data_IF_253985050730
#
_entry.id   IF_253985050730
#
_cell.length_a   1.000
_cell.length_b   1.000
_cell.length_c   1.000
_cell.angle_alpha   90.00
_cell.angle_beta   90.00
_cell.angle_gamma   90.00
#
_symmetry.space_group_name_H-M   'P 1'
#
loop_
_entity.id
_entity.type
_entity.pdbx_description
1 polymer ?
#
# COMPACT_ATOMS: atom_id res chain seq x y z
N UNK A 1 8.61 46.25 -25.51
CA UNK A 1 7.77 44.93 -25.07
C UNK A 1 6.46 45.67 -26.07
N UNK A 2 6.09 44.56 -26.50
CA UNK A 2 4.59 45.01 -27.55
C UNK A 2 3.36 44.91 -26.49
N UNK A 3 1.97 46.09 -26.67
CA UNK A 3 0.88 46.50 -26.01
C UNK A 3 0.60 45.30 -25.87
N UNK A 4 0.22 44.84 -26.96
CA UNK A 4 -0.64 42.94 -27.55
C UNK A 4 -0.24 42.50 -26.57
N UNK A 5 1.11 42.19 -26.60
CA UNK A 5 1.99 40.77 -25.88
C UNK A 5 1.53 41.08 -24.16
N UNK A 6 1.39 42.23 -23.35
CA UNK A 6 1.26 42.56 -22.27
C UNK A 6 -0.26 42.18 -21.94
N UNK A 7 -1.29 43.06 -22.84
CA UNK A 7 -2.77 42.62 -22.34
C UNK A 7 -2.79 40.62 -22.60
N UNK A 8 -2.21 40.05 -23.98
CA UNK A 8 -2.93 38.60 -24.05
C UNK A 8 -2.46 38.01 -22.48
N UNK A 9 -0.72 38.39 -21.61
CA UNK A 9 -0.66 37.70 -20.57
C UNK A 9 -1.05 38.14 -19.33
N UNK A 10 -1.60 39.03 -19.39
CA UNK A 10 -2.80 39.36 -18.01
C UNK A 10 -4.10 38.63 -18.08
N UNK A 11 -4.49 38.21 -19.41
CA UNK A 11 -5.63 37.71 -19.72
C UNK A 11 -5.81 36.07 -19.39
N UNK A 12 -4.64 35.66 -19.77
CA UNK A 12 -4.30 34.31 -19.56
C UNK A 12 -3.99 34.30 -18.18
N UNK A 13 -3.44 35.04 -17.06
CA UNK A 13 -3.42 35.36 -16.00
C UNK A 13 -4.53 35.26 -15.21
N UNK A 14 -5.63 35.89 -15.45
CA UNK A 14 -6.97 36.12 -15.58
C UNK A 14 -7.54 34.86 -15.51
N UNK A 15 -7.10 33.93 -16.58
CA UNK A 15 -7.81 32.77 -16.95
C UNK A 15 -7.43 31.67 -15.67
N UNK A 16 -5.94 31.94 -15.55
CA UNK A 16 -5.13 30.92 -14.52
C UNK A 16 -6.04 30.61 -13.17
N UNK A 17 -6.18 32.18 -12.81
CA UNK A 17 -6.61 32.50 -11.33
C UNK A 17 -7.81 32.29 -11.25
N UNK A 18 -9.24 32.53 -12.12
CA UNK A 18 -9.89 32.25 -12.17
C UNK A 18 -10.69 30.56 -12.16
N UNK A 19 -9.81 29.88 -13.03
CA UNK A 19 -9.61 27.92 -13.24
C UNK A 19 -8.97 27.70 -11.66
N UNK A 20 -8.14 28.30 -10.94
CA UNK A 20 -7.79 28.30 -9.81
C UNK A 20 -9.22 28.52 -8.82
N UNK A 21 -9.44 29.47 -9.14
CA UNK A 21 -10.29 29.87 -7.47
C UNK A 21 -11.86 28.55 -8.17
N UNK A 22 -12.11 28.20 -9.54
CA UNK A 22 -13.33 27.34 -9.84
C UNK A 22 -12.72 26.18 -9.32
N UNK A 23 -11.51 25.47 -9.20
CA UNK A 23 -10.82 23.98 -8.77
C UNK A 23 -11.28 24.37 -7.09
N UNK A 24 -10.86 25.41 -6.55
CA UNK A 24 -11.17 25.41 -4.73
C UNK A 24 -12.39 25.37 -4.60
N UNK A 25 -13.72 26.50 -5.59
CA UNK A 25 -14.89 26.41 -5.05
C UNK A 25 -15.81 24.94 -5.20
N UNK A 26 -14.90 24.11 -6.13
CA UNK A 26 -15.61 22.73 -6.54
C UNK A 26 -14.90 21.99 -5.38
N UNK A 27 -14.12 22.40 -4.89
CA UNK A 27 -13.23 21.59 -3.26
C UNK A 27 -13.76 21.91 -2.40
N UNK A 28 -15.04 22.69 -2.05
CA UNK A 28 -15.47 23.43 -0.83
C UNK A 28 -17.03 22.35 -0.92
N UNK A 29 -17.01 21.82 -2.05
CA UNK A 29 -18.41 20.93 -2.16
C UNK A 29 -18.18 19.23 -2.33
N UNK A 30 -16.34 18.93 -1.49
CA UNK A 30 -15.88 18.12 -1.49
C UNK A 30 -15.61 17.38 -0.10
N UNK A 31 -15.54 18.57 0.47
CA UNK A 31 -14.98 19.14 1.97
C UNK A 31 -15.91 17.77 2.61
N UNK A 32 -14.93 16.98 3.50
CA UNK A 32 -16.03 16.68 4.44
C UNK A 32 -16.83 16.77 5.35
N UNK A 33 -17.67 16.25 5.63
CA UNK A 33 -19.03 16.89 7.12
C UNK A 33 -18.68 16.23 8.20
N UNK A 34 -17.98 15.34 8.55
CA UNK A 34 -17.23 14.79 9.68
C UNK A 34 -15.84 14.44 9.58
N UNK A 35 -15.60 13.90 10.92
CA UNK A 35 -14.07 13.23 11.08
C UNK A 35 -14.48 11.93 10.40
N UNK A 36 -15.12 11.17 9.88
CA UNK A 36 -15.65 9.56 9.65
C UNK A 36 -15.06 10.05 8.20
N UNK A 37 -15.66 10.84 7.59
CA UNK A 37 -15.86 10.81 5.84
C UNK A 37 -14.60 11.14 6.08
N UNK A 38 -13.81 12.32 6.34
CA UNK A 38 -12.28 12.47 6.24
C UNK A 38 -11.50 11.49 6.50
N UNK A 39 -11.38 10.75 7.75
CA UNK A 39 -10.81 9.46 7.64
C UNK A 39 -11.11 8.48 6.59
N UNK A 40 -12.45 8.48 6.79
CA UNK A 40 -12.79 7.55 4.97
C UNK A 40 -11.83 7.57 3.80
N UNK A 41 -11.86 8.64 3.52
CA UNK A 41 -10.50 9.27 2.40
C UNK A 41 -9.52 9.10 2.36
N UNK A 42 -8.77 9.38 3.93
CA UNK A 42 -7.72 8.52 3.87
C UNK A 42 -7.39 7.85 3.74
N UNK A 43 -8.43 6.62 4.75
CA UNK A 43 -8.11 5.40 4.70
C UNK A 43 -7.98 4.36 3.40
N UNK A 44 -9.33 5.07 2.39
CA UNK A 44 -9.13 4.42 0.80
C UNK A 44 -8.52 5.24 -0.23
N UNK A 45 -7.64 6.39 -0.19
CA UNK A 45 -6.34 6.15 -0.49
C UNK A 45 -5.53 5.78 -0.49
N UNK A 46 -4.77 5.68 0.95
CA UNK A 46 -3.86 4.86 1.16
C UNK A 46 -4.19 3.08 0.91
N UNK A 47 -5.15 2.69 1.54
CA UNK A 47 -5.76 1.16 0.52
C UNK A 47 -5.45 0.86 -0.80
N UNK A 48 -6.00 2.17 -1.72
CA UNK A 48 -6.01 2.05 -3.01
C UNK A 48 -4.06 1.69 -3.54
N UNK A 49 -2.97 2.54 -2.61
CA UNK A 49 -1.48 2.70 -2.92
C UNK A 49 -1.51 1.17 -2.77
N UNK A 50 -1.47 0.54 -1.64
CA UNK A 50 -0.98 -0.78 -1.00
C UNK A 50 -2.18 -1.60 -2.30
N UNK A 51 -3.13 -1.46 -2.98
CA UNK A 51 -3.75 -2.62 -4.14
C UNK A 51 -2.80 -2.26 -5.03
N UNK A 52 -2.38 -0.95 -5.48
CA UNK A 52 -1.27 -0.63 -6.95
C UNK A 52 0.25 -1.71 -6.71
N UNK A 53 0.76 -1.24 -5.36
CA UNK A 53 1.93 -2.18 -5.21
C UNK A 53 2.38 -3.64 -5.52
N UNK A 54 0.95 -3.94 -4.76
CA UNK A 54 0.67 -5.87 -4.78
C UNK A 54 0.58 -5.65 -6.49
N UNK A 55 -0.03 -5.25 -6.71
CA UNK A 55 -0.55 -5.64 -8.58
C UNK A 55 0.61 -5.42 -9.21
N UNK A 56 1.42 -4.44 -8.95
CA UNK A 56 2.50 -3.70 -9.90
C UNK A 56 3.60 -5.26 -9.63
N UNK A 57 3.79 -5.58 -8.23
CA UNK A 57 4.77 -7.02 -8.18
C UNK A 57 4.33 -7.97 -9.04
N UNK A 58 2.83 -8.32 -9.07
CA UNK A 58 2.17 -9.37 -9.33
C UNK A 58 2.59 -9.46 -11.03
N UNK A 59 2.13 -8.15 -11.40
CA UNK A 59 2.50 -7.90 -12.88
C UNK A 59 3.69 -7.99 -13.56
N UNK A 60 4.92 -7.94 -12.95
CA UNK A 60 6.22 -8.22 -12.79
C UNK A 60 6.70 -9.56 -12.80
N UNK A 61 5.96 -10.26 -11.67
CA UNK A 61 6.09 -11.72 -11.77
C UNK A 61 5.91 -12.42 -13.58
N UNK A 62 4.52 -12.02 -13.54
CA UNK A 62 3.82 -12.34 -14.64
C UNK A 62 4.68 -11.89 -16.23
N UNK A 63 5.11 -10.87 -16.24
CA UNK A 63 6.09 -10.35 -17.57
C UNK A 63 7.84 -10.91 -17.59
N UNK A 64 7.88 -11.37 -16.01
CA UNK A 64 9.59 -11.83 -15.82
C UNK A 64 9.17 -13.56 -16.37
N UNK A 65 8.28 -14.31 -15.99
CA UNK A 65 7.87 -15.47 -17.00
C UNK A 65 7.94 -15.89 -17.79
N UNK A 66 7.07 -15.00 -18.76
CA UNK A 66 6.67 -15.07 -20.41
C UNK A 66 8.40 -14.79 -20.78
N UNK A 67 8.87 -13.33 -20.29
CA UNK A 67 10.55 -13.08 -20.88
C UNK A 67 11.26 -14.58 -20.34
N UNK A 68 11.08 -15.04 -19.03
CA UNK A 68 11.73 -16.87 -19.23
C UNK A 68 11.76 -17.32 -20.23
N UNK A 69 10.42 -18.10 -20.76
CA UNK A 69 9.65 -18.56 -22.08
C UNK A 69 10.44 -17.99 -23.36
N UNK A 70 10.53 -16.86 -23.51
CA UNK A 70 11.06 -16.24 -25.00
C UNK A 70 12.75 -16.43 -25.16
N UNK A 71 13.26 -16.36 -23.89
CA UNK A 71 14.75 -16.73 -23.66
C UNK A 71 15.16 -17.80 -24.39
N UNK A 72 14.05 -19.19 -23.59
CA UNK A 72 14.31 -20.31 -23.84
C UNK A 72 14.27 -20.54 -25.45
N UNK A 73 13.66 -19.78 -26.18
CA UNK A 73 13.52 -20.46 -27.29
C UNK A 73 14.57 -19.23 -28.57
N UNK A 74 15.39 -18.80 -27.55
CA UNK A 74 16.52 -17.80 -28.26
C UNK A 74 17.49 -18.63 -28.38
N UNK A 75 18.40 -19.03 -29.38
CA UNK A 75 19.57 -19.63 -29.08
C UNK A 75 20.59 -19.08 -29.10
N UNK A 76 21.41 -19.82 -27.70
CA UNK A 76 22.21 -18.98 -26.84
C UNK A 76 23.43 -18.50 -28.19
N UNK A 77 23.25 -17.17 -27.88
CA UNK A 77 24.58 -16.21 -28.46
C UNK A 77 25.65 -16.32 -27.44
N UNK A 78 26.72 -16.30 -27.17
CA UNK A 78 27.65 -15.68 -26.83
C UNK A 78 27.70 -15.44 -24.94
N UNK A 79 26.71 -16.58 -24.70
CA UNK A 79 26.95 -16.36 -22.74
C UNK A 79 26.65 -14.81 -21.93
N UNK A 80 25.76 -14.06 -23.14
CA UNK A 80 25.50 -12.30 -22.72
C UNK A 80 24.00 -12.29 -22.25
N UNK A 81 22.99 -13.60 -22.47
CA UNK A 81 21.84 -13.73 -22.07
C UNK A 81 21.36 -14.24 -20.83
N UNK A 82 22.23 -13.61 -19.81
CA UNK A 82 21.42 -13.91 -18.23
C UNK A 82 21.08 -12.26 -18.28
N UNK A 83 19.74 -11.96 -18.18
CA UNK A 83 19.51 -10.47 -17.66
C UNK A 83 19.48 -10.06 -16.33
N UNK A 84 20.29 -8.71 -16.40
CA UNK A 84 20.71 -9.01 -14.80
C UNK A 84 19.95 -8.77 -13.99
N UNK A 85 18.66 -8.53 -14.34
CA UNK A 85 17.66 -7.72 -13.45
C UNK A 85 16.05 -9.01 -13.60
N UNK A 86 16.53 -10.19 -13.95
CA UNK A 86 15.63 -11.04 -13.39
C UNK A 86 16.17 -11.90 -12.02
N UNK A 87 14.95 -12.93 -11.63
CA UNK A 87 15.02 -13.35 -10.64
C UNK A 87 15.85 -14.72 -10.60
N UNK A 88 16.58 -15.07 -9.81
CA UNK A 88 16.90 -16.74 -9.75
C UNK A 88 15.86 -17.66 -9.77
N UNK A 89 16.39 -18.56 -9.66
CA UNK A 89 15.06 -20.02 -8.39
C UNK A 89 15.11 -19.66 -7.48
N UNK A 90 15.99 -19.56 -6.45
CA UNK A 90 15.91 -18.90 -5.13
C UNK A 90 15.30 -17.60 -4.70
N UNK A 91 15.29 -16.59 -5.19
CA UNK A 91 14.74 -15.59 -5.19
C UNK A 91 13.06 -15.26 -5.32
N UNK A 92 12.72 -16.13 -6.85
CA UNK A 92 11.64 -16.83 -7.15
C UNK A 92 10.47 -17.60 -6.19
N UNK A 93 11.16 -18.06 -4.94
CA UNK A 93 10.57 -19.02 -3.90
C UNK A 93 10.19 -18.23 -3.08
N UNK A 94 10.34 -16.81 -3.05
CA UNK A 94 10.42 -15.65 -1.77
C UNK A 94 9.03 -15.04 -2.50
N UNK A 95 8.73 -14.74 -3.85
CA UNK A 95 7.49 -13.75 -4.21
C UNK A 95 6.29 -14.23 -3.75
N UNK A 96 6.08 -15.92 -3.23
CA UNK A 96 4.25 -16.11 -2.98
C UNK A 96 4.62 -15.78 -1.47
N UNK A 97 5.09 -16.26 -0.64
CA UNK A 97 5.42 -16.04 0.90
C UNK A 97 5.32 -14.74 1.31
N UNK A 98 6.07 -13.66 -0.06
CA UNK A 98 6.15 -12.22 0.26
C UNK A 98 4.96 -11.34 -0.37
N UNK A 99 4.22 -11.85 -1.54
CA UNK A 99 2.95 -11.67 -1.67
C UNK A 99 1.84 -12.15 -0.77
N UNK A 100 1.95 -13.29 -0.21
CA UNK A 100 0.79 -13.85 1.32
C UNK A 100 1.06 -12.45 2.20
N UNK A 101 2.54 -11.91 2.66
CA UNK A 101 2.39 -10.94 3.35
C UNK A 101 2.08 -9.69 3.18
N UNK A 102 2.27 -9.41 2.47
CA UNK A 102 1.84 -8.00 1.73
C UNK A 102 -0.01 -7.77 1.41
N UNK A 103 -0.58 -9.34 0.96
CA UNK A 103 -1.84 -9.39 0.98
C UNK A 103 -2.75 -9.23 2.38
N UNK A 104 -1.88 -9.85 3.08
CA UNK A 104 -2.24 -10.24 4.74
C UNK A 104 -2.45 -8.23 4.71
N UNK A 105 -1.45 -7.38 5.02
CA UNK A 105 -1.63 -6.04 5.25
C UNK A 105 -2.63 -5.61 4.58
N UNK A 106 -2.82 -5.55 3.06
CA UNK A 106 -4.09 -5.06 2.19
C UNK A 106 -5.15 -5.54 2.86
N UNK A 107 -5.57 -6.87 3.18
CA UNK A 107 -6.88 -7.48 3.96
C UNK A 107 -7.20 -7.06 4.94
N UNK A 108 -6.39 -6.79 5.73
CA UNK A 108 -6.02 -5.97 7.30
C UNK A 108 -6.91 -4.68 7.45
N UNK A 109 -6.27 -4.02 6.23
CA UNK A 109 -6.85 -2.31 5.69
C UNK A 109 -8.51 -2.22 5.72
N UNK A 110 -8.56 -3.43 4.56
CA UNK A 110 -9.77 -3.07 3.97
C UNK A 110 -10.98 -3.76 5.03
N UNK A 111 -10.11 -4.48 6.05
CA UNK A 111 -11.62 -5.16 6.98
C UNK A 111 -11.06 -4.19 7.99
N UNK A 112 -10.43 -3.10 8.24
CA UNK A 112 -10.38 -1.86 9.35
C UNK A 112 -11.46 -0.85 8.52
N UNK A 113 -11.19 -0.35 7.19
CA UNK A 113 -11.90 0.27 6.90
C UNK A 113 -13.52 -0.16 6.53
N UNK A 114 -13.86 -1.51 6.75
CA UNK A 114 -15.74 -1.86 6.98
C UNK A 114 -15.61 -1.55 8.26
N UNK A 115 -14.62 -1.76 9.38
CA UNK A 115 -14.97 -1.63 10.78
C UNK A 115 -15.86 0.00 11.16
N UNK A 116 -14.50 1.04 10.61
CA UNK A 116 -14.92 2.48 10.51
C UNK A 116 -16.26 2.20 9.69
N UNK A 117 -16.49 2.36 8.27
CA UNK A 117 -17.48 2.26 7.63
C UNK A 117 -19.01 1.90 8.81
N UNK A 118 -18.65 0.93 9.28
CA UNK A 118 -20.18 0.39 9.60
C UNK A 118 -20.02 1.02 11.59
N UNK A 119 -19.41 0.70 12.27
CA UNK A 119 -19.67 1.22 13.83
C UNK A 119 -18.56 2.66 13.87
N UNK A 120 -17.64 3.43 13.17
CA UNK A 120 -17.44 4.69 13.26
C UNK A 120 -17.93 5.58 13.78
N UNK A 121 -18.16 6.56 14.62
CA UNK A 121 -18.95 7.63 15.26
C UNK A 121 -17.78 8.91 15.62
N UNK A 122 -18.35 9.93 15.24
CA UNK A 122 -18.07 10.98 15.82
C UNK A 122 -18.96 12.07 16.74
N UNK A 123 -19.41 11.27 17.95
CA UNK A 123 -20.14 11.61 18.62
C UNK A 123 -19.31 12.90 19.93
N UNK A 124 -18.15 12.27 20.28
CA UNK A 124 -16.98 12.90 21.46
C UNK A 124 -15.59 13.29 20.66
N UNK A 125 -14.81 13.48 21.53
CA UNK A 125 -13.52 13.89 21.20
C UNK A 125 -12.50 12.30 20.96
N UNK A 126 -12.87 11.52 22.01
CA UNK A 126 -11.71 10.08 22.04
C UNK A 126 -12.71 9.76 21.01
N UNK A 127 -13.34 9.53 20.29
CA UNK A 127 -13.89 8.30 19.44
C UNK A 127 -12.78 8.92 18.14
N UNK A 128 -13.55 10.45 17.90
CA UNK A 128 -12.70 11.37 16.89
C UNK A 128 -11.16 11.07 16.99
N UNK A 129 -10.43 11.09 17.87
CA UNK A 129 -9.07 10.76 18.30
C UNK A 129 -8.57 9.08 17.97
N UNK A 130 -9.80 8.52 17.90
CA UNK A 130 -9.05 7.00 17.97
C UNK A 130 -9.76 6.73 16.09
N UNK A 131 -10.50 7.69 15.60
CA UNK A 131 -10.35 7.07 13.97
C UNK A 131 -8.92 8.51 13.53
N UNK A 132 -8.29 9.05 13.96
CA UNK A 132 -7.20 9.70 13.46
C UNK A 132 -6.31 8.68 13.97
N UNK A 133 -6.21 8.12 14.52
CA UNK A 133 -4.97 7.25 15.05
C UNK A 133 -5.17 6.31 14.36
N UNK A 134 -6.42 5.47 13.80
CA UNK A 134 -5.99 4.66 12.47
C UNK A 134 -5.80 5.32 11.11
N UNK A 135 -6.47 6.94 10.76
CA UNK A 135 -6.08 7.09 9.86
C UNK A 135 -4.07 7.84 9.62
N UNK A 136 -3.87 8.17 10.69
CA UNK A 136 -2.37 8.08 10.70
C UNK A 136 -1.39 6.82 11.05
N UNK A 137 -1.81 5.74 11.00
CA UNK A 137 -1.44 4.48 10.80
C UNK A 137 -1.38 4.27 9.16
N UNK A 138 -3.04 4.46 8.25
CA UNK A 138 -2.56 4.53 7.39
C UNK A 138 -2.00 5.17 6.41
N UNK A 139 -1.60 6.18 7.08
CA UNK A 139 -0.83 7.44 6.27
C UNK A 139 0.10 7.15 5.80
N UNK A 140 1.03 5.90 6.60
CA UNK A 140 2.52 5.70 6.63
C UNK A 140 2.36 4.31 6.02
N UNK A 141 1.38 3.49 5.75
CA UNK A 141 1.25 1.93 5.51
C UNK A 141 1.82 2.08 4.09
N UNK A 142 1.82 3.33 2.95
CA UNK A 142 2.44 3.10 1.41
C UNK A 142 4.33 2.70 1.71
N UNK A 143 4.97 3.43 2.72
CA UNK A 143 5.93 3.35 3.19
C UNK A 143 6.69 2.16 3.48
N UNK A 144 5.87 1.24 4.45
CA UNK A 144 6.45 0.28 4.24
C UNK A 144 5.89 -1.30 3.71
N UNK A 145 4.67 -0.59 2.66
CA UNK A 145 4.54 -1.69 2.06
C UNK A 145 5.56 -1.41 0.47
N UNK A 146 5.80 -0.32 0.16
CA UNK A 146 6.54 0.06 -0.76
C UNK A 146 8.40 -0.21 -0.51
N UNK A 147 8.63 0.03 0.60
CA UNK A 147 9.98 -0.71 1.39
C UNK A 147 9.95 -1.66 0.98
N UNK A 148 9.20 -2.81 1.81
CA UNK A 148 8.68 -4.25 1.55
C UNK A 148 8.94 -4.69 0.17
N UNK A 149 8.49 -4.37 -0.67
CA UNK A 149 8.27 -4.49 -1.88
C UNK A 149 9.12 -4.74 -2.86
N UNK A 150 10.17 -3.65 -2.52
CA UNK A 150 11.34 -3.20 -3.43
C UNK A 150 11.75 -4.30 -2.71
N UNK A 151 12.34 -4.49 -1.87
CA UNK A 151 13.23 -5.80 -1.50
C UNK A 151 12.98 -6.62 -2.08
N UNK A 152 11.74 -7.34 -2.73
CA UNK A 152 11.52 -8.61 -3.70
C UNK A 152 12.14 -8.46 -4.81
N UNK A 153 12.43 -7.60 -5.59
CA UNK A 153 12.80 -7.13 -6.72
C UNK A 153 14.83 -7.31 -6.79
N UNK A 154 15.13 -8.12 -7.80
CA UNK A 154 16.58 -8.44 -7.81
C UNK A 154 17.25 -7.22 -7.70
N UNK A 155 18.54 -7.43 -7.43
CA UNK A 155 19.05 -8.31 -6.77
C UNK A 155 18.76 -8.52 -5.28
N UNK A 156 17.99 -9.67 -5.03
CA UNK A 156 17.25 -9.38 -3.73
C UNK A 156 18.22 -9.99 -2.23
N UNK A 157 18.24 -9.41 -1.51
CA UNK A 157 18.52 -9.41 -0.10
C UNK A 157 18.35 -10.00 0.82
N UNK A 158 18.96 -11.14 1.46
CA UNK A 158 17.83 -11.93 2.71
C UNK A 158 17.87 -10.83 3.96
N UNK A 159 18.65 -10.10 4.13
CA UNK A 159 19.29 -9.08 5.46
C UNK A 159 18.23 -8.32 5.09
N UNK A 160 17.62 -7.70 3.63
CA UNK A 160 16.73 -6.05 3.69
C UNK A 160 15.20 -7.14 3.49
N UNK A 161 14.90 -8.54 2.93
CA UNK A 161 13.76 -8.85 2.84
C UNK A 161 13.20 -9.42 4.73
N UNK A 162 14.36 -9.71 5.46
CA UNK A 162 14.49 -9.84 7.05
C UNK A 162 13.78 -9.11 7.49
N UNK A 163 14.38 -7.77 7.40
CA UNK A 163 14.02 -6.83 8.27
C UNK A 163 12.96 -5.85 7.76
N UNK A 164 12.71 -5.70 6.56
CA UNK A 164 11.17 -4.43 5.66
C UNK A 164 10.40 -5.88 6.13
N UNK A 165 10.33 -7.11 6.00
CA UNK A 165 9.31 -8.14 6.26
C UNK A 165 8.74 -8.39 7.64
N UNK A 166 9.65 -7.88 8.64
CA UNK A 166 9.79 -7.53 10.48
C UNK A 166 8.92 -5.98 10.32
N UNK A 167 9.29 -5.38 10.11
CA UNK A 167 8.89 -3.87 9.71
C UNK A 167 7.36 -4.13 9.40
N UNK A 168 6.87 -4.75 8.30
CA UNK A 168 5.78 -5.02 7.71
C UNK A 168 5.01 -5.50 8.42
N UNK A 169 5.27 -6.46 9.07
CA UNK A 169 4.51 -7.41 10.37
C UNK A 169 3.97 -6.10 11.50
N UNK A 170 5.33 -5.96 12.01
CA UNK A 170 4.91 -5.16 13.52
C UNK A 170 4.24 -3.62 12.96
N UNK A 171 3.91 -3.38 11.89
CA UNK A 171 2.74 -2.10 11.76
C UNK A 171 1.54 -3.03 11.24
N UNK A 172 1.31 -4.31 11.23
CA UNK A 172 -0.09 -4.78 10.92
C UNK A 172 0.04 -4.98 11.92
N UNK A 173 0.51 -5.61 13.06
CA UNK A 173 0.24 -5.92 14.43
C UNK A 173 -0.63 -4.89 15.18
N UNK A 174 0.21 -3.76 15.15
CA UNK A 174 0.13 -1.88 15.24
C UNK A 174 -1.52 -1.64 15.07
N UNK A 175 -1.61 -1.91 13.65
CA UNK A 175 -2.63 -1.64 13.26
C UNK A 175 -3.78 -2.36 13.59
N UNK A 176 -3.69 -3.52 13.91
CA UNK A 176 -4.73 -4.79 14.57
C UNK A 176 -4.86 -4.51 15.76
N UNK A 177 -3.88 -3.55 16.86
CA UNK A 177 -4.04 -3.70 17.95
C UNK A 177 -4.91 -1.86 18.19
N UNK A 178 -4.58 -1.53 17.33
CA UNK A 178 -5.20 0.12 17.54
C UNK A 178 -6.70 -0.17 17.21
N UNK A 179 -7.06 -0.71 16.47
CA UNK A 179 -8.28 -1.48 15.98
C UNK A 179 -9.07 -1.75 17.00
N UNK A 180 -8.59 -3.18 18.16
CA UNK A 180 -9.04 -3.42 18.84
C UNK A 180 -9.17 -2.48 20.30
N UNK A 181 -8.84 -1.49 20.42
CA UNK A 181 -8.62 -0.18 21.10
C UNK A 181 -9.64 0.71 21.29
N UNK A 182 -10.42 0.35 20.42
CA UNK A 182 -11.11 1.26 19.44
C UNK A 182 -12.70 1.18 19.80
N UNK A 183 -13.74 2.69 19.84
CA UNK A 183 -14.67 2.39 19.62
C UNK A 183 -15.74 1.84 18.12
N UNK A 184 -15.10 1.24 17.35
CA UNK A 184 -15.37 0.61 16.12
C UNK A 184 -14.71 -0.86 16.32
N UNK A 185 -14.22 -1.23 16.92
CA UNK A 185 -14.22 -2.47 17.31
C UNK A 185 -15.12 -2.95 18.33
N UNK A 186 -16.16 -4.12 17.17
CA UNK A 186 -17.50 -4.82 17.82
C UNK A 186 -16.97 -6.22 18.45
N UNK A 187 -16.48 -6.75 19.55
CA UNK A 187 -16.04 -7.81 20.01
C UNK A 187 -16.96 -9.03 19.42
N UNK A 188 -18.11 -8.86 19.30
CA UNK A 188 -18.90 -10.15 18.36
C UNK A 188 -18.79 -10.50 17.41
N UNK A 189 -18.37 -9.45 16.61
CA UNK A 189 -18.02 -9.26 14.61
C UNK A 189 -17.35 -9.83 14.25
N UNK A 190 -15.62 -8.05 15.19
CA UNK A 190 -14.50 -8.72 14.36
C UNK A 190 -13.37 -9.50 15.01
N UNK A 191 -13.56 -10.15 15.95
CA UNK A 191 -12.24 -10.73 17.05
C UNK A 191 -12.05 -11.83 15.88
N UNK A 192 -13.33 -12.74 15.66
CA UNK A 192 -12.52 -13.97 14.71
C UNK A 192 -11.49 -13.61 13.39
N UNK A 193 -11.75 -12.29 12.65
CA UNK A 193 -11.33 -11.71 11.40
C UNK A 193 -10.06 -11.57 12.39
N UNK A 194 -9.61 -10.67 13.32
CA UNK A 194 -8.58 -9.93 14.29
C UNK A 194 -7.49 -11.17 14.52
N UNK A 195 -8.21 -12.20 14.99
CA UNK A 195 -7.45 -13.10 15.45
C UNK A 195 -6.67 -13.63 14.14
N UNK A 196 -7.25 -14.09 13.14
CA UNK A 196 -7.09 -15.13 12.09
C UNK A 196 -6.01 -13.84 11.31
N UNK A 197 -6.38 -12.58 11.29
CA UNK A 197 -5.29 -11.78 10.73
C UNK A 197 -3.86 -11.95 11.23
N UNK A 198 -3.84 -11.47 12.65
CA UNK A 198 -2.90 -11.92 13.70
C UNK A 198 -1.96 -13.47 12.93
N UNK A 199 -2.65 -14.19 13.35
CA UNK A 199 -2.00 -15.47 12.78
C UNK A 199 -1.69 -15.32 11.24
N UNK A 200 -2.56 -15.05 10.63
CA UNK A 200 -1.52 -14.83 9.10
C UNK A 200 -0.85 -14.40 8.72
N UNK A 201 -0.57 -13.29 9.24
CA UNK A 201 0.85 -12.47 9.35
C UNK A 201 1.99 -12.84 9.97
N UNK A 202 1.54 -13.57 10.98
CA UNK A 202 3.32 -14.53 11.13
C UNK A 202 3.30 -15.53 10.86
N UNK A 203 2.44 -16.17 10.67
CA UNK A 203 2.70 -17.98 9.24
C UNK A 203 3.16 -16.98 8.22
N UNK A 204 3.13 -16.06 7.48
CA UNK A 204 3.41 -15.38 6.11
C UNK A 204 4.71 -15.01 6.14
N UNK A 205 4.99 -14.12 7.57
CA UNK A 205 6.47 -14.12 7.92
C UNK A 205 7.62 -15.26 7.89
N UNK A 206 7.04 -16.02 9.13
CA UNK A 206 7.61 -17.10 9.13
C UNK A 206 7.68 -18.16 7.38
N UNK A 207 6.95 -18.30 6.76
CA UNK A 207 7.17 -18.75 5.45
C UNK A 207 8.07 -17.93 5.04
N UNK A 208 7.80 -17.17 4.70
CA UNK A 208 9.17 -16.16 4.14
C UNK A 208 10.50 -16.19 4.49
N UNK A 209 10.65 -16.03 5.96
CA UNK A 209 12.17 -16.59 6.48
C UNK A 209 12.80 -18.44 6.51
N UNK A 210 11.64 -18.74 6.18
CA UNK A 210 12.19 -20.45 5.93
C UNK A 210 12.44 -20.38 4.04
N UNK A 211 12.20 -19.54 3.37
CA UNK A 211 12.73 -19.62 1.89
C UNK A 211 14.00 -18.73 1.75
N UNK A 212 14.00 -17.81 2.52
CA UNK A 212 15.73 -16.27 3.03
C UNK A 212 16.60 -17.74 3.18
N UNK A 213 16.66 -18.73 3.75
CA UNK A 213 17.62 -19.57 4.05
C UNK A 213 18.44 -20.39 3.14
N UNK A 214 17.58 -20.25 1.81
CA UNK A 214 17.85 -20.39 0.58
C UNK A 214 18.61 -20.01 -0.27
N UNK A 215 18.49 -18.46 -0.03
CA UNK A 215 19.29 -17.11 -0.41
C UNK A 215 20.83 -17.79 -1.14
#
# INVERSE_FOLDING_TARGET
MDLVSVINSESDRCLQVAGKLWEKCHGIERISKDNKEAVRGVLSTHYDFIQDAVNELRESMEENEALALDLQHMPARNGLNQPRFTWSLQERALLNPGIGLANTFQITMRKVIAAVDIYGRCINRQENEELDKIADLFRVSSSFMDDFVTTLYPPVTAAAVQEYGATLKAHVLKMLDATRDSHFYNTDEEEDWVNFLEHAIEHNYQNLLSRIDDL
#
